data_IF_879989478499
#
_entry.id   IF_879989478499
#
_cell.length_a   1.000
_cell.length_b   1.000
_cell.length_c   1.000
_cell.angle_alpha   90.00
_cell.angle_beta   90.00
_cell.angle_gamma   90.00
#
_symmetry.space_group_name_H-M   'P 1'
#
loop_
_entity.id
_entity.type
_entity.pdbx_description
1 polymer ?
#
# COMPACT_ATOMS: atom_id res chain seq x y z
N UNK A 1 33.95 -11.47 -41.12
CA UNK A 1 33.31 -10.43 -40.68
C UNK A 1 32.84 -10.84 -39.19
N UNK A 2 33.72 -9.99 -38.51
CA UNK A 2 33.69 -9.96 -36.81
C UNK A 2 32.40 -9.09 -36.22
N UNK A 3 31.72 -9.31 -35.74
CA UNK A 3 30.74 -8.52 -34.78
C UNK A 3 30.95 -8.10 -33.65
N UNK A 4 31.34 -6.92 -33.10
CA UNK A 4 31.62 -6.09 -32.06
C UNK A 4 30.48 -6.16 -30.85
N UNK A 5 30.13 -6.71 -29.96
CA UNK A 5 29.24 -6.63 -28.88
C UNK A 5 29.43 -5.43 -28.06
N UNK A 6 28.51 -4.51 -27.91
CA UNK A 6 28.29 -3.69 -27.06
C UNK A 6 27.87 -4.12 -26.04
N UNK A 7 27.78 -3.83 -25.15
CA UNK A 7 27.51 -3.94 -24.01
C UNK A 7 27.34 -2.70 -23.21
N UNK A 8 25.92 -1.84 -22.86
CA UNK A 8 25.59 -0.78 -22.40
C UNK A 8 24.40 -1.55 -21.08
N UNK A 9 25.28 -0.48 -20.43
CA UNK A 9 25.02 -0.36 -18.43
C UNK A 9 24.68 0.58 -18.89
N UNK A 10 23.09 0.98 -18.74
CA UNK A 10 22.55 2.72 -17.57
C UNK A 10 22.88 2.27 -16.54
N UNK A 11 23.34 3.35 -15.92
CA UNK A 11 23.63 3.20 -14.47
C UNK A 11 22.23 4.51 -14.17
N UNK A 12 21.05 3.72 -13.61
CA UNK A 12 19.72 4.55 -13.11
C UNK A 12 20.58 4.30 -11.95
N UNK A 13 20.55 5.98 -11.74
CA UNK A 13 20.73 6.38 -10.33
C UNK A 13 19.12 6.36 -9.79
N UNK A 14 18.77 5.59 -9.01
CA UNK A 14 17.56 5.23 -8.69
C UNK A 14 16.94 6.44 -7.84
N UNK A 15 16.11 7.57 -8.30
CA UNK A 15 15.75 8.71 -7.23
C UNK A 15 14.49 8.41 -6.08
N UNK A 16 14.56 8.90 -5.51
CA UNK A 16 13.82 8.92 -4.07
C UNK A 16 12.16 8.31 -4.46
N UNK A 17 11.56 9.12 -5.70
CA UNK A 17 10.74 9.04 -6.19
C UNK A 17 10.12 7.38 -7.04
N UNK A 18 11.33 7.00 -7.23
CA UNK A 18 11.53 5.82 -7.92
C UNK A 18 11.21 4.64 -6.69
N UNK A 19 11.59 4.88 -5.70
CA UNK A 19 10.96 3.46 -4.41
C UNK A 19 10.08 3.05 -4.76
N UNK A 20 10.23 1.42 -5.09
CA UNK A 20 8.84 1.04 -4.82
C UNK A 20 8.31 0.68 -3.72
N UNK A 21 6.86 0.44 -3.45
CA UNK A 21 5.96 0.35 -2.34
C UNK A 21 6.57 -1.00 -1.37
N UNK A 22 7.16 -1.00 -0.30
CA UNK A 22 7.38 -1.88 0.63
C UNK A 22 5.97 -2.78 1.13
N UNK A 23 6.20 -3.40 1.56
CA UNK A 23 4.98 -4.30 2.13
C UNK A 23 4.62 -4.12 3.52
N UNK A 24 3.77 -3.10 4.28
CA UNK A 24 3.35 -2.87 5.57
C UNK A 24 2.64 -3.81 6.27
N UNK A 25 2.66 -4.17 7.44
CA UNK A 25 1.91 -5.37 8.23
C UNK A 25 0.16 -4.68 8.68
N UNK A 26 -0.62 -5.56 7.80
CA UNK A 26 -2.06 -4.97 8.13
C UNK A 26 -2.42 -4.96 9.73
N UNK A 27 -2.96 -3.82 10.06
CA UNK A 27 -3.30 -3.90 11.87
C UNK A 27 -4.58 -4.96 12.65
N UNK A 28 -5.00 -5.32 11.57
CA UNK A 28 -6.13 -6.63 12.05
C UNK A 28 -5.29 -8.21 11.69
N UNK A 29 -5.01 -8.45 11.04
CA UNK A 29 -4.61 -9.29 10.51
C UNK A 29 -3.37 -9.95 10.26
N UNK A 30 -2.01 -8.73 10.56
CA UNK A 30 -0.88 -8.49 10.44
C UNK A 30 -0.36 -9.13 9.01
N UNK A 31 -1.00 -9.46 7.76
CA UNK A 31 -0.28 -9.60 6.41
C UNK A 31 0.14 -8.31 6.06
N UNK A 32 1.59 -8.75 5.24
CA UNK A 32 1.68 -7.56 4.40
C UNK A 32 0.77 -7.50 3.61
N UNK A 33 0.60 -6.37 3.10
CA UNK A 33 0.35 -5.56 2.18
C UNK A 33 0.72 -4.20 1.33
N UNK A 34 0.84 -4.67 0.09
CA UNK A 34 1.49 -3.13 -0.41
C UNK A 34 0.63 -1.81 0.14
N UNK A 35 -0.89 -1.84 -0.23
CA UNK A 35 -1.44 -0.69 0.25
C UNK A 35 -2.53 -1.32 1.79
N UNK A 36 -2.27 0.01 2.58
CA UNK A 36 -3.95 -0.01 3.53
C UNK A 36 -4.25 1.17 3.78
N UNK A 37 -5.46 1.46 3.93
CA UNK A 37 -6.68 2.38 3.85
C UNK A 37 -6.76 2.38 5.79
N UNK A 38 -6.20 3.25 6.46
CA UNK A 38 -5.56 3.22 7.77
C UNK A 38 -5.71 2.16 8.55
N UNK A 39 -4.64 1.75 8.27
CA UNK A 39 -3.88 0.37 8.31
C UNK A 39 -4.48 -0.59 8.35
N UNK A 40 -5.73 -0.84 7.04
CA UNK A 40 -6.38 -2.01 7.21
C UNK A 40 -5.93 -2.70 5.56
N UNK A 41 -5.82 -3.58 5.50
CA UNK A 41 -5.57 -4.55 4.16
C UNK A 41 -7.29 -4.69 3.40
N UNK A 42 -7.26 -4.93 2.12
CA UNK A 42 -8.50 -4.64 1.32
C UNK A 42 -9.29 -5.97 1.36
N UNK A 43 -8.36 -7.16 2.11
CA UNK A 43 -9.48 -8.42 2.14
C UNK A 43 -9.78 -8.07 3.48
N UNK A 44 -9.48 -7.49 4.92
CA UNK A 44 -10.09 -7.67 5.99
C UNK A 44 -11.17 -6.33 6.01
N UNK A 45 -11.16 -5.11 5.17
CA UNK A 45 -11.63 -4.57 4.76
C UNK A 45 -13.64 -5.43 3.85
N UNK A 46 -12.86 -5.69 3.49
CA UNK A 46 -13.86 -6.78 2.56
C UNK A 46 -14.63 -7.54 3.63
N UNK A 47 -13.96 -8.18 4.27
CA UNK A 47 -14.45 -9.64 5.31
C UNK A 47 -15.31 -8.87 6.54
N UNK A 48 -14.80 -7.50 6.85
CA UNK A 48 -15.67 -6.43 7.61
C UNK A 48 -16.91 -6.19 6.56
N UNK A 49 -16.89 -5.81 6.07
CA UNK A 49 -18.30 -5.43 5.16
C UNK A 49 -19.19 -6.12 5.16
N UNK A 50 -18.59 -7.76 4.90
CA UNK A 50 -19.72 -8.97 4.65
C UNK A 50 -19.89 -9.73 5.83
N UNK A 51 -19.19 -9.89 6.75
CA UNK A 51 -19.23 -10.19 8.32
C UNK A 51 -19.51 -9.96 9.48
N UNK A 52 -18.63 -8.59 9.29
CA UNK A 52 -18.69 -7.39 10.44
C UNK A 52 -18.95 -5.98 10.22
N UNK A 53 -20.46 -5.78 10.38
CA UNK A 53 -20.74 -4.15 9.87
C UNK A 53 -20.71 -3.63 11.06
N UNK A 54 -20.79 -4.08 12.04
CA UNK A 54 -20.41 -2.71 13.23
C UNK A 54 -18.92 -2.62 13.33
N UNK A 55 -18.20 -3.40 13.12
CA UNK A 55 -16.60 -3.29 13.01
C UNK A 55 -16.72 -2.24 11.52
N UNK A 56 -17.12 -2.63 10.48
CA UNK A 56 -16.83 -1.76 8.97
C UNK A 56 -17.24 -0.29 9.83
N UNK A 57 -18.29 -0.08 10.25
CA UNK A 57 -19.10 1.53 10.71
C UNK A 57 -17.99 2.23 11.35
N UNK A 58 -17.51 1.43 12.24
CA UNK A 58 -16.40 2.07 13.44
C UNK A 58 -15.30 2.45 12.54
N UNK A 59 -15.02 1.15 11.71
CA UNK A 59 -13.76 1.67 11.01
C UNK A 59 -14.12 3.25 9.82
N UNK A 60 -15.25 3.03 9.24
CA UNK A 60 -15.63 3.96 8.34
C UNK A 60 -15.46 5.93 9.38
N UNK A 61 -15.66 5.76 10.50
CA UNK A 61 -15.56 6.97 11.27
C UNK A 61 -14.29 7.32 11.42
N UNK A 62 -13.15 6.35 11.50
CA UNK A 62 -11.93 6.63 11.69
C UNK A 62 -11.06 7.02 10.69
N UNK A 63 -11.72 6.35 9.49
CA UNK A 63 -10.90 6.90 8.14
C UNK A 63 -12.01 8.30 7.80
N UNK A 64 -12.83 8.73 7.74
CA UNK A 64 -13.37 10.35 7.76
C UNK A 64 -12.70 11.69 8.69
N UNK A 65 -12.33 10.66 10.07
CA UNK A 65 -11.34 11.19 10.86
C UNK A 65 -10.09 11.74 10.05
N UNK A 66 -9.47 10.74 9.85
CA UNK A 66 -7.99 10.48 9.17
C UNK A 66 -7.95 11.39 8.06
N UNK A 67 -9.32 11.39 7.04
CA UNK A 67 -9.31 12.55 6.14
C UNK A 67 -9.54 13.79 6.66
N UNK A 68 -9.83 13.85 7.33
CA UNK A 68 -10.09 15.78 7.55
C UNK A 68 -9.23 16.24 8.33
N UNK A 69 -8.68 15.39 9.06
CA UNK A 69 -7.22 16.19 9.85
C UNK A 69 -5.94 15.87 9.26
N UNK A 70 -6.02 15.33 7.47
CA UNK A 70 -5.03 15.53 6.62
C UNK A 70 -5.49 16.62 5.72
N UNK A 71 -6.45 16.99 5.75
CA UNK A 71 -6.55 18.56 5.17
C UNK A 71 -6.91 20.00 5.85
N UNK A 72 -6.38 19.66 7.30
CA UNK A 72 -5.82 20.87 7.86
C UNK A 72 -4.53 21.38 8.07
#
# INVERSE_FOLDING_TARGET
MSATVVVVTADVAERPEDALAEPVPCSRCSNAALLTIVGRCADCISDMGRNFPDEREAWKQELTRAIENRSA
#
